data_IF_833769360358
#
_entry.id   IF_833769360358
#
_cell.length_a   1.000
_cell.length_b   1.000
_cell.length_c   1.000
_cell.angle_alpha   90.00
_cell.angle_beta   90.00
_cell.angle_gamma   90.00
#
_symmetry.space_group_name_H-M   'P 1'
#
loop_
_entity.id
_entity.type
_entity.pdbx_description
1 polymer ?
#
# COMPACT_ATOMS: atom_id res chain seq x y z
N UNK A 1 -12.67 8.89 18.11
CA UNK A 1 -12.97 9.77 17.08
C UNK A 1 -11.97 9.80 16.25
N UNK A 2 -12.88 9.43 14.73
CA UNK A 2 -12.75 9.68 13.40
C UNK A 2 -12.12 11.19 12.98
N UNK A 3 -10.89 11.33 13.33
CA UNK A 3 -10.35 12.79 13.11
C UNK A 3 -10.21 13.49 11.27
N UNK A 4 -11.27 13.47 11.05
CA UNK A 4 -11.29 13.41 9.46
C UNK A 4 -10.96 14.63 9.21
N UNK A 5 -11.54 15.38 9.61
CA UNK A 5 -11.74 17.21 9.56
C UNK A 5 -10.23 17.92 9.34
N UNK A 6 -8.80 17.35 9.70
CA UNK A 6 -8.39 18.94 10.33
C UNK A 6 -6.61 18.52 9.90
N UNK A 7 -6.01 19.91 9.72
CA UNK A 7 -4.89 20.17 9.41
C UNK A 7 -4.38 20.25 10.86
N UNK A 8 -3.59 19.10 11.14
CA UNK A 8 -2.65 19.40 12.22
C UNK A 8 -1.61 20.02 12.35
N UNK A 9 -1.53 21.03 13.43
CA UNK A 9 -0.19 21.67 13.54
C UNK A 9 0.85 21.62 14.70
N UNK A 10 1.71 21.18 14.35
CA UNK A 10 3.01 20.88 15.63
C UNK A 10 3.87 22.25 15.82
N UNK A 11 4.05 23.26 16.69
CA UNK A 11 5.08 24.25 16.95
C UNK A 11 5.81 23.73 18.26
N UNK A 12 7.19 23.44 17.76
CA UNK A 12 7.80 22.38 18.75
C UNK A 12 7.82 23.17 20.01
N UNK A 13 7.23 24.64 20.17
CA UNK A 13 6.94 25.58 21.40
C UNK A 13 5.47 25.60 22.25
N UNK A 14 4.74 24.99 21.70
CA UNK A 14 3.69 25.26 21.95
C UNK A 14 2.72 24.16 21.68
N UNK A 15 1.37 24.21 22.19
CA UNK A 15 0.27 23.45 22.21
C UNK A 15 0.00 22.98 21.09
N UNK A 16 -0.79 21.65 20.34
CA UNK A 16 -1.36 21.08 19.35
C UNK A 16 -2.65 22.18 19.46
N UNK A 17 -2.28 22.92 18.09
CA UNK A 17 -3.91 23.20 17.62
C UNK A 17 -4.81 23.18 16.17
N UNK A 18 -5.80 22.98 16.09
CA UNK A 18 -6.89 22.67 15.30
C UNK A 18 -7.21 23.73 14.20
N UNK A 19 -6.82 23.79 13.07
CA UNK A 19 -7.85 24.81 11.87
C UNK A 19 -8.38 24.60 10.93
N UNK A 20 -9.29 24.79 11.54
CA UNK A 20 -10.74 24.93 10.25
C UNK A 20 -10.62 26.04 9.39
N UNK A 21 -10.56 27.26 9.81
CA UNK A 21 -10.24 28.68 8.39
C UNK A 21 -9.29 28.43 7.60
N UNK A 22 -9.23 28.72 6.26
CA UNK A 22 -8.38 28.51 5.62
C UNK A 22 -7.50 29.77 5.56
N UNK A 23 -8.08 31.09 6.21
CA UNK A 23 -6.99 32.32 6.32
C UNK A 23 -5.85 32.06 7.38
N UNK A 24 -6.36 31.54 8.47
CA UNK A 24 -5.35 31.29 9.42
C UNK A 24 -4.57 29.77 8.71
N UNK A 25 -4.90 29.07 8.23
CA UNK A 25 -4.20 28.12 7.41
C UNK A 25 -2.72 28.91 6.57
N UNK A 26 -3.06 29.90 5.34
CA UNK A 26 -1.97 30.25 5.08
C UNK A 26 -1.38 31.51 5.72
N UNK A 27 -1.54 31.54 6.87
CA UNK A 27 -0.41 32.24 7.93
C UNK A 27 0.30 31.51 8.70
N UNK A 28 -0.19 30.38 9.10
CA UNK A 28 0.73 29.01 9.70
C UNK A 28 1.65 28.25 8.88
N UNK A 29 1.41 27.95 7.39
CA UNK A 29 1.64 27.53 6.57
C UNK A 29 3.08 28.55 5.73
N UNK A 30 2.69 30.25 6.29
CA UNK A 30 3.77 30.30 5.82
C UNK A 30 5.25 30.61 6.95
N UNK A 31 5.02 30.23 8.26
CA UNK A 31 5.55 30.21 8.98
C UNK A 31 6.37 29.61 9.27
N UNK A 32 7.68 29.90 9.39
CA UNK A 32 9.34 28.67 9.30
C UNK A 32 10.01 28.01 10.58
N UNK A 33 8.40 28.54 11.76
CA UNK A 33 8.93 27.58 12.60
C UNK A 33 7.79 26.89 13.20
N UNK A 34 7.07 26.77 11.92
CA UNK A 34 5.40 25.70 11.88
C UNK A 34 5.80 24.69 11.27
N UNK A 35 5.73 23.25 11.65
CA UNK A 35 5.33 22.14 10.71
C UNK A 35 3.80 21.71 10.74
N UNK A 36 3.46 22.03 9.21
CA UNK A 36 1.90 21.46 8.78
C UNK A 36 1.79 20.08 8.35
N UNK A 37 0.39 19.60 9.30
CA UNK A 37 0.32 17.98 8.74
C UNK A 37 -0.94 17.71 8.34
N UNK A 38 -0.79 17.30 6.73
CA UNK A 38 -1.99 17.27 6.07
C UNK A 38 -2.07 16.08 6.20
N UNK A 39 -3.63 15.19 6.91
CA UNK A 39 -3.52 14.06 6.49
C UNK A 39 -4.89 13.52 6.02
N UNK A 40 -4.58 12.43 4.83
CA UNK A 40 -5.57 11.91 4.14
C UNK A 40 -6.42 12.92 3.27
N UNK A 41 -6.18 14.42 2.87
CA UNK A 41 -7.18 15.26 1.98
C UNK A 41 -6.00 16.52 1.46
N UNK A 42 -7.23 16.36 -0.22
CA UNK A 42 -6.60 17.64 -0.86
C UNK A 42 -6.55 19.17 -0.08
N UNK A 43 -5.16 19.28 -0.35
CA UNK A 43 -5.20 20.76 0.57
C UNK A 43 -5.95 22.05 -0.32
N UNK A 44 -6.06 22.77 0.80
CA UNK A 44 -7.22 23.69 0.77
C UNK A 44 -6.49 25.01 0.19
N UNK A 45 -5.27 25.34 0.07
CA UNK A 45 -4.84 26.02 -1.35
C UNK A 45 -3.17 26.00 -1.31
N UNK A 46 -3.05 26.70 -2.56
CA UNK A 46 -1.83 26.08 -2.85
C UNK A 46 -0.73 26.21 -1.94
N UNK A 47 0.52 25.09 -1.95
CA UNK A 47 1.11 25.25 -1.74
C UNK A 47 2.90 25.75 -1.63
N UNK A 48 2.59 26.53 -2.66
CA UNK A 48 3.69 27.26 -3.09
C UNK A 48 4.86 28.39 -2.49
N UNK A 49 5.01 27.98 -0.97
CA UNK A 49 5.73 29.04 -0.22
C UNK A 49 6.55 29.12 -0.09
N UNK A 50 7.76 29.92 0.27
CA UNK A 50 9.12 29.87 0.43
C UNK A 50 9.83 29.61 1.59
N UNK A 51 8.84 29.51 2.74
CA UNK A 51 9.49 29.27 4.05
C UNK A 51 8.85 28.35 4.99
N UNK A 52 7.31 27.99 4.36
CA UNK A 52 6.66 26.79 4.87
C UNK A 52 7.03 25.39 5.32
N UNK A 53 7.07 24.62 6.58
CA UNK A 53 7.25 22.80 6.61
C UNK A 53 5.81 22.58 6.14
N UNK A 54 5.66 21.65 5.34
CA UNK A 54 4.76 20.61 5.04
C UNK A 54 4.78 19.64 4.83
N UNK A 55 4.19 18.51 5.53
CA UNK A 55 4.01 17.28 5.83
C UNK A 55 2.59 16.42 5.08
N UNK A 56 2.35 16.05 4.35
CA UNK A 56 1.23 15.25 3.48
C UNK A 56 1.34 13.63 3.86
N UNK A 57 0.66 13.10 4.74
CA UNK A 57 0.18 11.92 5.10
C UNK A 57 -0.78 11.74 4.03
N UNK A 58 -0.44 10.13 3.31
CA UNK A 58 -1.50 10.14 2.34
C UNK A 58 -1.22 8.79 1.59
N UNK A 59 -2.25 8.10 1.46
CA UNK A 59 -2.75 6.85 0.47
C UNK A 59 -1.74 7.60 -0.72
N UNK A 60 -1.39 6.86 -1.84
CA UNK A 60 -0.78 7.37 -2.69
C UNK A 60 -1.86 8.28 -3.87
N UNK A 61 -3.22 8.28 -3.35
CA UNK A 61 -4.18 8.58 -4.62
C UNK A 61 -3.56 9.64 -5.49
N UNK A 62 -3.53 9.91 -6.40
CA UNK A 62 -3.01 10.63 -7.43
C UNK A 62 -4.63 11.88 -7.27
N UNK A 63 -5.61 11.94 -6.85
CA UNK A 63 -6.64 12.95 -6.76
C UNK A 63 -5.87 13.76 -5.66
N UNK A 64 -5.08 13.17 -4.70
CA UNK A 64 -4.85 14.14 -3.08
C UNK A 64 -3.71 14.41 -3.79
N UNK A 65 -3.14 14.00 -4.43
CA UNK A 65 -1.01 14.22 -3.93
C UNK A 65 -0.93 15.33 -5.15
N UNK A 66 -1.61 15.01 -6.62
CA UNK A 66 -1.07 15.56 -7.88
C UNK A 66 -0.43 16.94 -7.45
N UNK A 67 -1.18 17.92 -6.85
CA UNK A 67 -1.07 19.54 -6.61
C UNK A 67 -0.06 19.33 -5.84
N UNK A 68 0.12 18.53 -4.33
CA UNK A 68 0.64 18.70 -3.47
C UNK A 68 2.44 18.61 -4.03
N UNK A 69 2.72 17.58 -4.88
CA UNK A 69 4.01 17.15 -5.17
C UNK A 69 4.28 17.73 -6.89
N UNK A 70 3.47 18.73 -6.83
CA UNK A 70 4.02 19.80 -7.92
C UNK A 70 5.33 20.49 -7.42
N UNK A 71 5.21 21.20 -6.13
CA UNK A 71 6.25 22.07 -5.29
C UNK A 71 7.29 21.72 -5.62
N UNK A 72 8.10 22.78 -5.90
CA UNK A 72 9.85 22.33 -6.86
C UNK A 72 10.50 22.08 -5.60
N UNK A 73 10.18 22.12 -4.27
CA UNK A 73 11.06 21.34 -3.08
C UNK A 73 10.39 19.54 -2.27
N UNK A 74 9.33 19.18 -3.41
CA UNK A 74 8.56 17.95 -2.82
C UNK A 74 9.60 17.02 -2.64
N UNK A 75 10.09 16.17 -1.45
CA UNK A 75 10.54 15.19 -1.57
C UNK A 75 9.14 13.91 -1.14
N UNK A 76 8.64 12.64 -1.70
CA UNK A 76 7.96 11.95 -2.01
C UNK A 76 8.74 10.88 -1.16
N UNK A 77 8.32 10.37 -0.03
CA UNK A 77 8.66 9.11 0.89
C UNK A 77 7.87 8.24 0.98
N UNK A 78 7.86 6.39 0.95
CA UNK A 78 6.93 5.83 1.48
C UNK A 78 6.81 4.93 3.19
N UNK A 79 5.97 4.73 3.58
CA UNK A 79 6.02 4.24 4.86
C UNK A 79 5.28 2.83 4.38
N UNK A 80 6.41 1.82 4.95
CA UNK A 80 6.36 0.41 5.06
C UNK A 80 5.36 -0.06 6.36
N UNK A 81 4.40 -1.34 5.67
CA UNK A 81 4.10 -2.09 6.46
C UNK A 81 5.01 -2.60 7.66
N UNK A 82 4.29 -3.02 8.91
CA UNK A 82 5.22 -3.35 9.65
C UNK A 82 6.01 -4.81 9.39
N UNK A 83 7.79 -4.91 9.88
CA UNK A 83 7.57 -6.27 9.54
C UNK A 83 7.29 -7.16 10.73
N UNK A 84 7.75 -8.42 10.28
CA UNK A 84 7.63 -9.35 11.54
C UNK A 84 8.46 -9.13 12.58
N UNK A 85 9.61 -8.84 12.88
CA UNK A 85 10.47 -8.67 13.56
C UNK A 85 10.17 -6.97 14.67
N UNK A 86 9.43 -6.43 14.01
CA UNK A 86 8.70 -4.97 14.41
C UNK A 86 7.22 -5.44 15.46
N UNK A 87 6.94 -6.17 14.79
CA UNK A 87 5.48 -6.95 15.79
C UNK A 87 5.69 -7.18 16.65
N UNK A 88 7.22 -8.46 16.75
CA UNK A 88 7.62 -9.02 17.89
C UNK A 88 8.37 -8.19 18.64
N UNK A 89 9.02 -7.28 18.34
CA UNK A 89 9.63 -6.31 19.29
C UNK A 89 8.10 -5.40 20.13
N UNK A 90 7.22 -4.77 19.34
CA UNK A 90 5.88 -4.88 20.20
C UNK A 90 5.15 -4.99 20.74
N UNK A 91 5.22 -6.51 20.49
CA UNK A 91 5.24 -7.36 21.39
C UNK A 91 5.63 -7.83 23.14
N UNK A 92 6.70 -7.79 22.71
CA UNK A 92 7.67 -7.61 23.98
C UNK A 92 7.44 -6.55 24.76
N UNK A 93 7.83 -5.35 24.26
CA UNK A 93 7.41 -3.54 24.54
C UNK A 93 6.40 -3.49 25.42
N UNK A 94 4.80 -4.49 25.18
CA UNK A 94 3.54 -4.20 25.40
C UNK A 94 3.42 -5.01 26.50
N UNK A 95 4.05 -6.48 26.35
CA UNK A 95 4.02 -7.57 27.43
C UNK A 95 2.67 -8.12 26.88
N UNK A 96 2.63 -8.76 25.67
CA UNK A 96 1.24 -8.67 24.73
C UNK A 96 1.25 -10.78 24.87
N UNK A 97 0.46 -10.88 25.82
CA UNK A 97 0.75 -12.44 25.86
C UNK A 97 0.31 -13.53 24.92
N UNK A 98 -0.74 -13.03 23.96
CA UNK A 98 -1.25 -13.47 23.06
C UNK A 98 -0.18 -13.53 21.64
N UNK A 99 1.57 -13.46 21.29
CA UNK A 99 2.15 -13.55 20.28
C UNK A 99 1.54 -14.70 19.58
N UNK A 100 1.23 -16.00 19.49
CA UNK A 100 0.28 -16.78 18.57
C UNK A 100 -0.56 -16.19 18.37
N UNK A 101 -1.93 -15.80 18.11
CA UNK A 101 -2.80 -15.06 17.64
C UNK A 101 -2.30 -13.72 17.11
N UNK A 102 -0.88 -12.91 17.47
CA UNK A 102 -0.85 -12.06 16.58
C UNK A 102 -0.02 -12.60 15.45
N UNK A 103 0.63 -13.53 15.30
CA UNK A 103 1.14 -13.62 14.52
C UNK A 103 0.37 -14.44 13.50
N UNK A 104 -0.73 -15.10 13.70
CA UNK A 104 -1.82 -15.65 12.78
C UNK A 104 -2.70 -14.45 12.14
N UNK A 105 -2.91 -13.39 13.08
CA UNK A 105 -3.27 -12.17 12.22
C UNK A 105 -2.18 -11.48 11.21
N UNK A 106 -1.10 -11.35 11.89
CA UNK A 106 -0.03 -11.10 10.72
C UNK A 106 0.31 -12.14 9.88
N UNK A 107 -0.01 -13.09 9.63
CA UNK A 107 -0.04 -13.91 8.10
C UNK A 107 -1.10 -14.19 7.71
N UNK A 108 -2.42 -13.63 7.84
CA UNK A 108 -3.56 -13.39 7.30
C UNK A 108 -3.42 -11.88 6.69
N UNK A 109 -3.18 -11.21 7.27
CA UNK A 109 -2.96 -10.05 6.58
C UNK A 109 -1.41 -8.55 6.53
N UNK A 110 -0.33 -9.45 6.58
CA UNK A 110 0.80 -9.10 6.83
C UNK A 110 1.35 -7.60 7.73
N UNK A 111 1.85 -7.08 7.71
CA UNK A 111 2.10 -5.86 8.74
C UNK A 111 1.13 -5.02 9.19
N UNK A 112 -0.17 -5.36 8.70
CA UNK A 112 -0.62 -4.17 8.92
C UNK A 112 -1.11 -3.54 10.27
N UNK A 113 -0.82 -3.24 11.29
CA UNK A 113 -0.48 -3.47 12.55
C UNK A 113 -1.74 -2.68 13.09
N UNK A 114 -2.95 -2.04 12.68
CA UNK A 114 -4.03 -1.42 12.79
C UNK A 114 -4.77 -3.02 12.98
N UNK A 115 -4.69 -3.70 12.39
CA UNK A 115 -5.53 -5.06 11.97
C UNK A 115 -4.54 -5.85 12.84
N UNK A 116 -3.59 -6.18 13.07
CA UNK A 116 -2.95 -7.36 14.15
C UNK A 116 -3.26 -6.46 15.47
N UNK A 117 -2.79 -5.48 16.22
CA UNK A 117 -3.27 -5.23 17.37
C UNK A 117 -4.58 -4.53 17.51
N UNK A 118 -5.41 -4.62 17.14
CA UNK A 118 -6.89 -4.10 16.95
C UNK A 118 -7.98 -4.98 17.85
N UNK A 119 -8.10 -4.82 18.75
CA UNK A 119 -8.77 -5.56 19.86
C UNK A 119 -10.23 -6.25 19.70
N UNK A 120 -10.93 -5.85 18.80
CA UNK A 120 -11.77 -5.96 18.06
C UNK A 120 -11.84 -6.75 16.57
N UNK A 121 -10.79 -6.70 16.46
CA UNK A 121 -10.44 -8.07 15.60
C UNK A 121 -9.92 -9.18 15.74
N UNK A 122 -10.85 -10.34 15.26
CA UNK A 122 -10.50 -11.11 15.28
C UNK A 122 -10.16 -12.11 14.05
N UNK A 123 -9.51 -13.73 13.96
CA UNK A 123 -9.01 -13.72 12.79
C UNK A 123 -10.18 -13.92 11.70
N UNK A 124 -11.78 -14.33 12.15
CA UNK A 124 -12.40 -14.74 11.25
C UNK A 124 -12.80 -12.90 10.85
N UNK A 125 -13.03 -11.77 11.37
CA UNK A 125 -13.38 -10.35 11.20
C UNK A 125 -12.25 -9.75 9.99
N UNK A 126 -10.96 -9.99 9.81
CA UNK A 126 -9.93 -10.65 8.87
C UNK A 126 -9.36 -10.92 7.77
N UNK A 127 -10.17 -12.36 7.83
CA UNK A 127 -10.20 -12.97 6.82
C UNK A 127 -11.85 -12.51 5.97
N UNK A 128 -12.86 -12.01 6.68
CA UNK A 128 -14.06 -11.53 6.00
C UNK A 128 -13.84 -10.30 5.31
N UNK A 129 -12.53 -9.58 5.91
CA UNK A 129 -12.11 -7.96 5.37
C UNK A 129 -11.07 -8.39 3.95
N UNK A 130 -10.55 -9.28 3.97
CA UNK A 130 -9.57 -9.92 2.77
C UNK A 130 -10.55 -10.24 1.70
N UNK A 131 -11.50 -11.25 2.02
CA UNK A 131 -12.47 -12.08 1.29
C UNK A 131 -13.47 -10.85 0.13
N UNK A 132 -13.87 -10.04 1.19
CA UNK A 132 -14.57 -8.77 0.58
C UNK A 132 -13.80 -7.80 -0.31
N UNK A 133 -12.59 -7.40 0.46
CA UNK A 133 -11.49 -7.22 -0.70
C UNK A 133 -11.16 -7.70 -1.98
N UNK A 134 -10.98 -9.13 -2.14
CA UNK A 134 -10.72 -10.01 -3.04
C UNK A 134 -11.91 -10.09 -4.00
N UNK A 135 -13.00 -10.19 -3.19
CA UNK A 135 -13.98 -9.98 -3.67
C UNK A 135 -15.08 -8.93 -4.87
N UNK A 136 -14.04 -8.13 -4.30
CA UNK A 136 -14.11 -6.42 -5.35
C UNK A 136 -13.11 -6.46 -6.13
N UNK A 137 -12.32 -7.54 -5.97
CA UNK A 137 -11.28 -7.15 -7.35
C UNK A 137 -12.08 -7.43 -8.64
N UNK A 138 -12.88 -6.55 -9.21
CA UNK A 138 -13.02 -5.98 -10.37
C UNK A 138 -11.23 -6.45 -11.30
N UNK A 139 -11.11 -6.71 -12.66
CA UNK A 139 -10.33 -6.44 -13.70
C UNK A 139 -9.81 -4.89 -13.29
N UNK A 140 -10.13 -3.77 -12.65
CA UNK A 140 -9.63 -2.72 -12.13
C UNK A 140 -8.59 -2.69 -11.30
N UNK A 141 -8.84 -3.67 -10.47
CA UNK A 141 -7.54 -4.15 -9.69
C UNK A 141 -6.28 -4.71 -10.39
N UNK A 142 -6.93 -5.00 -11.64
CA UNK A 142 -5.63 -5.73 -12.38
C UNK A 142 -5.33 -4.11 -13.61
N UNK A 143 -6.19 -3.46 -13.81
CA UNK A 143 -5.97 -2.46 -14.30
C UNK A 143 -4.87 -0.84 -13.71
N UNK A 144 -4.26 -1.70 -12.85
CA UNK A 144 -2.92 -0.98 -12.21
C UNK A 144 -2.02 -1.19 -13.31
N UNK A 145 -2.16 0.41 -14.20
CA UNK A 145 -0.83 0.35 -15.37
C UNK A 145 0.10 1.70 -14.55
N UNK A 146 0.54 1.37 -13.23
CA UNK A 146 1.41 2.45 -12.64
C UNK A 146 0.83 3.55 -12.93
N UNK A 147 -0.20 4.38 -13.43
CA UNK A 147 -0.33 5.60 -13.24
C UNK A 147 -1.03 5.30 -11.38
N UNK A 148 -0.14 6.61 -10.95
CA UNK A 148 -0.46 6.70 -9.33
C UNK A 148 -1.83 6.77 -9.07
N UNK A 149 -2.30 5.99 -8.36
CA UNK A 149 -3.20 5.33 -7.67
C UNK A 149 -4.42 5.90 -7.69
N UNK A 150 -5.89 5.00 -8.06
CA UNK A 150 -6.51 5.45 -7.58
C UNK A 150 -7.29 4.46 -6.38
N UNK A 151 -6.66 4.93 -4.91
CA UNK A 151 -6.93 4.17 -3.90
C UNK A 151 -8.12 3.70 -4.07
N UNK A 152 -8.76 2.87 -3.97
CA UNK A 152 -10.31 2.38 -3.30
C UNK A 152 -9.65 1.87 -1.89
N UNK A 153 -10.69 1.73 -0.81
CA UNK A 153 -10.30 1.45 0.21
C UNK A 153 -10.64 0.02 0.66
N UNK A 154 -10.16 -0.95 -0.32
CA UNK A 154 -10.17 -1.88 -0.26
C UNK A 154 -8.52 -2.81 -0.99
N UNK A 155 -8.14 -1.64 -1.89
CA UNK A 155 -6.70 -2.16 -2.17
C UNK A 155 -5.30 -2.40 -1.41
N UNK A 156 -5.34 -1.28 -0.09
CA UNK A 156 -4.43 -1.38 0.82
C UNK A 156 -4.39 -2.95 1.96
N UNK A 157 -5.55 -3.36 1.99
CA UNK A 157 -5.70 -4.94 2.67
C UNK A 157 -5.06 -5.77 1.57
N UNK A 158 -4.81 -5.91 0.36
CA UNK A 158 -4.41 -7.01 -0.83
C UNK A 158 -3.30 -6.41 -1.27
N UNK A 159 -2.91 -5.51 -1.08
CA UNK A 159 -1.20 -4.74 -1.88
C UNK A 159 -0.85 -4.21 -0.74
N UNK A 160 0.48 -3.97 -0.52
CA UNK A 160 1.47 -3.59 0.10
C UNK A 160 2.51 -2.96 -0.50
N UNK A 161 3.03 -1.46 0.20
CA UNK A 161 4.13 -0.67 -0.69
C UNK A 161 5.32 -1.54 0.62
N UNK A 162 6.19 -1.51 -0.17
CA UNK A 162 7.93 -1.96 0.44
C UNK A 162 8.12 -0.65 -0.16
N UNK A 163 9.41 -0.81 0.49
CA UNK A 163 10.22 0.43 0.33
C UNK A 163 11.99 0.14 0.39
N UNK A 164 12.77 1.44 -0.14
CA UNK A 164 14.26 0.89 0.18
C UNK A 164 14.53 1.22 1.82
N UNK A 165 14.73 0.27 2.28
CA UNK A 165 14.98 0.21 3.96
C UNK A 165 16.35 1.46 4.11
N UNK A 166 16.82 2.31 4.64
CA UNK A 166 17.99 2.90 5.57
C UNK A 166 19.06 1.66 5.31
N UNK A 167 20.31 1.88 5.19
CA UNK A 167 21.09 1.12 4.71
C UNK A 167 22.92 1.84 4.42
N UNK A 168 23.81 1.08 4.19
CA UNK A 168 24.99 1.70 4.37
C UNK A 168 25.03 1.98 2.60
N UNK A 169 24.30 1.51 2.15
CA UNK A 169 24.33 1.87 0.36
C UNK A 169 23.57 2.73 -0.10
N UNK A 170 22.77 2.88 0.99
CA UNK A 170 21.07 3.75 0.32
C UNK A 170 21.59 5.46 1.27
N UNK A 171 21.79 5.49 -0.47
CA UNK A 171 21.40 7.21 -0.84
C UNK A 171 20.69 8.01 -0.02
N UNK A 172 18.79 7.28 -0.17
CA UNK A 172 17.92 8.08 0.06
C UNK A 172 17.20 7.30 0.16
N UNK A 173 16.72 6.50 1.22
CA UNK A 173 16.10 5.66 1.69
C UNK A 173 14.32 6.39 1.71
N UNK A 174 13.28 5.19 1.75
CA UNK A 174 12.17 5.50 1.84
C UNK A 174 11.56 5.82 0.39
N UNK A 175 12.26 6.36 -0.53
CA UNK A 175 11.80 6.92 -1.73
C UNK A 175 11.09 5.59 -2.99
N UNK A 176 11.56 4.61 -3.05
CA UNK A 176 11.01 3.47 -3.98
C UNK A 176 9.78 3.04 -2.90
N UNK A 177 8.92 3.08 -4.16
CA UNK A 177 7.66 2.38 -4.26
C UNK A 177 7.78 0.54 -4.86
N UNK A 178 7.85 -0.37 -4.17
CA UNK A 178 7.79 -1.55 -4.44
C UNK A 178 6.55 -2.22 -4.04
N UNK A 179 5.81 -2.62 -4.66
CA UNK A 179 4.35 -3.66 -4.34
C UNK A 179 4.44 -5.09 -4.28
N UNK A 180 3.81 -5.52 -3.04
CA UNK A 180 4.08 -7.00 -2.84
C UNK A 180 2.40 -6.90 -2.29
N UNK A 181 1.75 -8.57 -2.56
CA UNK A 181 0.79 -9.12 -1.98
C UNK A 181 1.01 -8.63 -0.37
N UNK A 182 -0.14 -8.58 0.24
CA UNK A 182 0.52 -8.25 1.92
C UNK A 182 0.78 -9.52 2.89
N UNK A 183 -0.17 -10.68 2.27
CA UNK A 183 0.37 -11.99 2.67
C UNK A 183 0.87 -13.07 1.52
N UNK A 184 1.06 -14.34 2.00
CA UNK A 184 0.92 -16.00 1.05
C UNK A 184 -0.76 -16.46 1.08
N UNK A 185 -1.21 -15.52 2.40
CA UNK A 185 -2.70 -15.88 2.23
C UNK A 185 -3.43 -15.58 1.20
N UNK A 186 -3.02 -14.11 1.28
CA UNK A 186 -3.83 -12.84 0.16
C UNK A 186 -3.38 -13.41 -1.14
N UNK A 187 -2.43 -13.36 -1.26
CA UNK A 187 -1.88 -14.13 -3.03
C UNK A 187 -2.03 -15.11 -3.69
N UNK A 188 -2.70 -16.02 -2.59
CA UNK A 188 -3.47 -17.31 -3.09
C UNK A 188 -4.79 -17.38 -2.78
N UNK A 189 -5.16 -16.31 -2.40
CA UNK A 189 -7.10 -16.45 -2.25
C UNK A 189 -7.15 -15.38 -3.28
N UNK A 190 -6.36 -14.30 -3.91
CA UNK A 190 -6.19 -13.30 -5.15
C UNK A 190 -6.13 -14.51 -6.10
N UNK A 191 -5.08 -15.14 -6.64
CA UNK A 191 -4.82 -16.48 -7.49
C UNK A 191 -6.44 -17.30 -7.75
N UNK A 192 -6.79 -17.60 -6.90
CA UNK A 192 -8.10 -18.79 -6.94
C UNK A 192 -9.02 -17.95 -7.51
N UNK A 193 -9.57 -16.92 -7.23
CA UNK A 193 -10.58 -15.52 -7.64
C UNK A 193 -10.11 -15.87 -8.88
N UNK A 194 -8.96 -15.15 -9.28
CA UNK A 194 -8.52 -14.74 -10.45
C UNK A 194 -8.56 -16.25 -11.72
N UNK A 195 -8.12 -17.65 -11.32
CA UNK A 195 -8.28 -18.75 -11.89
C UNK A 195 -9.84 -18.90 -12.16
N UNK A 196 -10.83 -18.70 -11.27
CA UNK A 196 -12.27 -18.73 -11.30
C UNK A 196 -12.96 -17.66 -12.10
N UNK A 197 -12.72 -16.86 -12.18
CA UNK A 197 -13.26 -15.77 -13.40
C UNK A 197 -12.78 -16.02 -15.09
N UNK A 198 -12.02 -16.94 -15.30
CA UNK A 198 -11.15 -17.18 -16.62
C UNK A 198 -9.53 -16.36 -17.19
N UNK A 199 -9.08 -16.98 -17.75
CA UNK A 199 -7.48 -16.76 -18.11
C UNK A 199 -7.88 -15.53 -18.27
N UNK A 200 -8.55 -14.59 -19.24
CA UNK A 200 -8.50 -13.15 -19.69
C UNK A 200 -8.37 -12.62 -18.57
N UNK A 201 -8.79 -12.39 -17.70
CA UNK A 201 -7.90 -11.70 -16.49
C UNK A 201 -7.10 -11.71 -15.74
N UNK A 202 -6.48 -12.53 -15.81
CA UNK A 202 -4.80 -12.91 -15.75
C UNK A 202 -4.14 -12.51 -16.60
N UNK A 203 -4.54 -12.82 -17.79
CA UNK A 203 -3.81 -12.36 -19.09
C UNK A 203 -3.77 -10.83 -19.15
N UNK A 204 -4.99 -10.79 -18.96
CA UNK A 204 -4.83 -9.17 -18.79
C UNK A 204 -4.35 -8.17 -17.78
N UNK A 205 -4.10 -8.49 -17.05
CA UNK A 205 -3.31 -8.01 -15.30
C UNK A 205 -1.95 -8.40 -15.92
N UNK A 206 -1.55 -9.35 -16.15
CA UNK A 206 -0.21 -9.61 -17.05
C UNK A 206 0.38 -8.89 -17.88
N UNK A 207 -0.49 -8.41 -19.11
CA UNK A 207 -0.12 -7.06 -19.76
C UNK A 207 -0.42 -6.17 -19.42
N UNK A 208 -0.98 -5.54 -18.17
CA UNK A 208 -1.16 -4.53 -17.65
C UNK A 208 0.01 -3.94 -17.00
N UNK A 209 0.53 -5.48 -15.59
CA UNK A 209 1.88 -5.12 -15.58
C UNK A 209 3.12 -4.63 -15.60
N UNK A 210 2.45 -5.19 -17.20
CA UNK A 210 4.40 -5.24 -18.03
C UNK A 210 5.25 -3.64 -17.76
N UNK A 211 4.49 -2.83 -18.22
CA UNK A 211 5.30 -1.60 -18.83
C UNK A 211 5.53 -0.86 -17.24
N UNK A 212 5.40 -1.19 -16.07
CA UNK A 212 5.38 -1.15 -14.46
C UNK A 212 6.23 -1.08 -14.27
N UNK A 213 7.58 -0.18 -13.52
CA UNK A 213 8.81 -0.88 -13.02
C UNK A 213 8.56 -1.45 -11.46
N UNK A 214 7.34 -0.60 -10.97
CA UNK A 214 7.23 -0.77 -9.37
C UNK A 214 6.14 -2.02 -9.21
N UNK A 215 5.61 -2.47 -10.37
CA UNK A 215 5.25 -3.60 -10.23
C UNK A 215 5.47 -5.37 -10.49
N UNK A 216 6.54 -5.11 -10.60
CA UNK A 216 8.01 -5.70 -11.25
C UNK A 216 7.56 -7.05 -10.06
N UNK A 217 8.11 -6.67 -8.71
CA UNK A 217 7.88 -7.53 -7.92
C UNK A 217 6.41 -8.49 -7.68
N UNK A 218 5.09 -7.90 -7.84
CA UNK A 218 4.30 -8.01 -7.63
C UNK A 218 3.89 -9.20 -9.10
N UNK A 219 4.01 -8.74 -9.94
CA UNK A 219 3.87 -9.61 -11.38
C UNK A 219 5.33 -10.75 -11.43
N UNK A 220 6.32 -10.91 -10.85
CA UNK A 220 7.36 -11.88 -10.30
C UNK A 220 6.29 -12.85 -9.46
N UNK A 221 5.50 -12.30 -8.15
CA UNK A 221 5.23 -13.43 -7.72
C UNK A 221 3.78 -13.90 -7.83
N UNK A 222 3.11 -13.31 -8.98
CA UNK A 222 2.35 -14.10 -8.98
C UNK A 222 2.59 -14.90 -10.31
N UNK A 223 3.84 -14.73 -11.12
CA UNK A 223 4.28 -16.13 -12.66
C UNK A 223 4.67 -16.58 -11.43
N UNK A 224 5.31 -17.21 -10.33
CA UNK A 224 5.78 -17.63 -9.63
C UNK A 224 4.77 -18.78 -9.18
N UNK A 225 3.53 -18.32 -8.35
CA UNK A 225 2.49 -18.68 -7.88
C UNK A 225 1.77 -19.34 -9.07
N UNK A 226 1.90 -18.84 -10.31
CA UNK A 226 0.84 -19.89 -11.63
C UNK A 226 1.83 -21.28 -12.14
N UNK A 227 3.28 -20.49 -12.09
CA UNK A 227 4.17 -21.80 -12.74
C UNK A 227 3.73 -23.33 -11.61
N UNK A 228 4.04 -22.68 -10.48
CA UNK A 228 3.73 -23.71 -9.58
C UNK A 228 2.40 -24.86 -9.01
N UNK A 229 1.13 -23.78 -9.67
CA UNK A 229 0.39 -24.49 -10.36
C UNK A 229 0.01 -25.55 -11.40
N UNK A 230 0.91 -24.76 -12.36
CA UNK A 230 1.34 -25.08 -14.23
C UNK A 230 1.89 -26.82 -13.64
N UNK A 231 3.12 -26.55 -12.86
CA UNK A 231 4.17 -27.38 -12.85
C UNK A 231 3.82 -28.63 -11.29
N UNK A 232 3.14 -28.19 -10.28
CA UNK A 232 2.78 -29.21 -9.37
C UNK A 232 0.85 -30.54 -10.14
N UNK A 233 0.26 -29.50 -11.29
CA UNK A 233 -0.76 -30.40 -11.92
C UNK A 233 -0.30 -30.84 -13.12
N UNK A 234 1.13 -31.26 -13.41
CA UNK A 234 1.55 -31.90 -14.53
C UNK A 234 0.79 -32.12 -15.96
N UNK A 235 1.25 -31.27 -16.63
CA UNK A 235 0.71 -30.86 -18.07
C UNK A 235 -0.85 -30.53 -18.44
N UNK A 236 -1.67 -31.36 -17.38
CA UNK A 236 -3.18 -31.18 -17.61
C UNK A 236 -3.68 -29.44 -17.71
N UNK A 237 -3.17 -29.02 -16.79
CA UNK A 237 -4.17 -27.49 -16.63
C UNK A 237 -3.21 -26.27 -18.03
N UNK A 238 -2.53 -26.95 -18.78
CA UNK A 238 -2.07 -26.04 -19.63
C UNK A 238 -2.85 -25.69 -20.82
N UNK A 239 -3.92 -26.66 -20.71
CA UNK A 239 -5.24 -25.87 -21.91
C UNK A 239 -6.29 -25.07 -21.08
N UNK A 240 -6.05 -25.14 -19.75
CA UNK A 240 -7.14 -23.72 -18.81
C UNK A 240 -6.56 -22.90 -18.66
N UNK A 241 -5.29 -22.86 -18.65
CA UNK A 241 -4.38 -22.01 -19.01
C UNK A 241 -3.76 -21.29 -20.44
N UNK A 242 -4.66 -21.88 -21.58
CA UNK A 242 -4.47 -21.57 -23.09
C UNK A 242 -3.31 -21.26 -23.52
N UNK A 243 -2.14 -21.84 -23.60
CA UNK A 243 -0.88 -21.79 -23.75
C UNK A 243 -0.52 -20.45 -24.48
N UNK A 244 0.14 -19.54 -23.24
CA UNK A 244 0.96 -18.39 -23.46
C UNK A 244 1.81 -18.58 -24.37
N UNK A 245 1.48 -18.14 -25.91
CA UNK A 245 2.21 -18.45 -26.79
C UNK A 245 3.51 -17.89 -27.10
N UNK A 246 4.39 -18.66 -27.58
CA UNK A 246 5.71 -18.31 -27.64
C UNK A 246 6.69 -16.82 -27.99
N UNK A 247 6.04 -16.13 -27.97
CA UNK A 247 6.09 -14.73 -27.29
C UNK A 247 6.65 -14.41 -25.62
N UNK A 248 5.84 -15.24 -24.99
CA UNK A 248 6.37 -15.21 -23.65
C UNK A 248 8.06 -15.79 -23.23
N UNK A 249 8.41 -16.29 -23.80
CA UNK A 249 9.74 -17.00 -23.72
C UNK A 249 10.73 -16.17 -24.27
N UNK A 250 10.83 -15.23 -24.94
CA UNK A 250 11.85 -14.27 -25.96
C UNK A 250 12.10 -13.05 -25.13
N UNK A 251 11.16 -12.61 -23.77
CA UNK A 251 11.59 -11.45 -22.99
C UNK A 251 11.41 -12.02 -21.43
N UNK A 252 12.39 -12.94 -21.10
CA UNK A 252 13.09 -12.75 -19.65
C UNK A 252 14.59 -12.61 -20.15
#
# INVERSE_FOLDING_TARGET
>A
MDHKDFTLYINPKEKMTFIVNTDEYKLFAQDSDTWCIIDERKPQISHDFNVGKLIMVSSPKKELIKDFVKASKCKSMYMPVWEKDEVLDYCELLKIDSITLVMEKFKLCGGIARLIFDPSMNLKCIEKIIERAVTSIDSKILDYQGKTVNGDELTHKLIHIHTNLPSDDEEDPYTDSIYYFASEHVANFCLEKLKKDNNKELCKFMNNAKDISEMGSLRGQLFEMICHVILRNGHVETKNFGILEEDYYSYC
#
